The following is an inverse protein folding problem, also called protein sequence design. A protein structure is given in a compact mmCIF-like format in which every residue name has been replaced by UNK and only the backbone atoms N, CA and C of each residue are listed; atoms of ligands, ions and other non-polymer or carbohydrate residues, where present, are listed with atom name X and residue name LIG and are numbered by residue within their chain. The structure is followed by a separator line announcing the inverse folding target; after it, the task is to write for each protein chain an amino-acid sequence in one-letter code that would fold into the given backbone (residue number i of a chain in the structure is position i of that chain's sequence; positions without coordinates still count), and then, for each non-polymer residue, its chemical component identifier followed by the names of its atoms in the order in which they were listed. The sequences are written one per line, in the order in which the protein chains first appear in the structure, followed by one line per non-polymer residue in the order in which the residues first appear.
data_IF_211551012940
#
_entry.id   IF_211551012940
#
_cell.length_a   1.000
_cell.length_b   1.000
_cell.length_c   1.000
_cell.angle_alpha   90.00
_cell.angle_beta   90.00
_cell.angle_gamma   90.00
#
_symmetry.space_group_name_H-M   'P 1'
#
loop_
_entity.id
_entity.type
_entity.pdbx_description
1 polymer ?
#
# COMPACT_ATOMS: atom_id res chain seq x y z
N UNK A 1 6.84 -12.83 38.36
CA UNK A 1 6.37 -13.23 37.84
C UNK A 1 4.45 -12.35 38.52
N UNK A 2 4.01 -11.87 37.02
CA UNK A 2 2.63 -11.38 37.49
C UNK A 2 2.06 -12.63 37.00
N UNK A 3 0.93 -13.04 37.99
CA UNK A 3 -0.52 -14.38 38.18
C UNK A 3 -1.08 -13.59 36.43
N UNK A 4 -1.08 -14.27 35.60
CA UNK A 4 -1.91 -13.91 34.80
C UNK A 4 -3.66 -13.76 35.23
N UNK A 5 -4.56 -13.43 35.66
CA UNK A 5 -5.83 -13.23 35.95
C UNK A 5 -6.56 -13.88 35.20
N UNK A 6 -7.71 -14.77 35.78
CA UNK A 6 -8.40 -15.40 34.81
C UNK A 6 -9.16 -14.53 34.35
N UNK A 7 -9.20 -14.77 33.41
CA UNK A 7 -10.89 -13.67 32.52
C UNK A 7 -12.33 -13.72 33.49
N UNK A 8 -12.39 -12.69 33.76
CA UNK A 8 -14.34 -12.07 34.18
C UNK A 8 -15.26 -13.04 33.23
N UNK A 9 -16.18 -13.34 33.41
CA UNK A 9 -17.44 -14.13 33.23
C UNK A 9 -17.62 -12.85 32.35
N UNK A 10 -17.86 -11.54 32.15
CA UNK A 10 -17.94 -10.04 31.20
C UNK A 10 -16.80 -10.45 30.37
N UNK A 11 -15.61 -10.44 30.13
CA UNK A 11 -14.62 -10.83 29.59
C UNK A 11 -14.68 -11.60 28.23
N UNK A 12 -15.34 -13.19 28.85
CA UNK A 12 -15.68 -14.52 28.21
C UNK A 12 -17.15 -14.19 27.25
N UNK A 13 -17.68 -13.29 27.86
CA UNK A 13 -19.05 -12.64 27.33
C UNK A 13 -18.41 -11.78 25.74
N UNK A 14 -18.21 -11.06 26.00
CA UNK A 14 -17.46 -9.78 24.90
C UNK A 14 -16.63 -10.61 23.89
N UNK A 15 -15.79 -11.45 23.83
CA UNK A 15 -14.65 -12.74 23.66
C UNK A 15 -15.63 -13.13 22.39
N UNK A 16 -16.82 -13.72 23.35
CA UNK A 16 -17.82 -14.63 22.29
C UNK A 16 -18.24 -13.84 21.34
N UNK A 17 -19.28 -12.84 21.45
CA UNK A 17 -20.09 -11.97 20.84
C UNK A 17 -18.81 -11.70 19.74
N UNK A 18 -18.02 -10.76 20.14
CA UNK A 18 -16.93 -10.39 19.30
C UNK A 18 -16.85 -11.98 17.76
N UNK A 19 -16.22 -13.10 18.20
CA UNK A 19 -15.92 -14.52 17.42
C UNK A 19 -17.43 -14.70 16.70
N UNK A 20 -18.64 -14.20 17.11
CA UNK A 20 -19.94 -14.83 16.31
C UNK A 20 -19.96 -13.60 15.35
N UNK A 21 -19.38 -12.04 15.71
CA UNK A 21 -19.90 -11.35 14.50
C UNK A 21 -18.31 -11.41 13.60
N UNK A 22 -16.41 -11.68 14.01
CA UNK A 22 -15.86 -12.28 13.10
C UNK A 22 -16.39 -13.49 12.07
N UNK A 23 -17.06 -14.53 12.89
CA UNK A 23 -17.58 -15.59 11.99
C UNK A 23 -18.82 -15.73 11.30
N UNK A 24 -19.51 -14.45 11.46
CA UNK A 24 -20.72 -14.08 10.83
C UNK A 24 -21.03 -14.19 9.49
N UNK A 25 -21.65 -14.61 9.08
CA UNK A 25 -22.39 -14.99 7.62
C UNK A 25 -22.68 -13.46 6.63
N UNK A 26 -21.74 -13.10 5.68
CA UNK A 26 -21.59 -11.88 5.16
C UNK A 26 -23.51 -11.23 4.83
N UNK A 27 -23.62 -10.25 5.26
CA UNK A 27 -25.50 -9.76 4.85
C UNK A 27 -25.62 -9.00 3.54
N UNK A 28 -24.71 -9.03 2.96
CA UNK A 28 -25.27 -8.57 1.67
C UNK A 28 -24.12 -9.28 0.46
N UNK A 29 -24.37 -8.66 -0.57
CA UNK A 29 -23.52 -9.24 -1.90
C UNK A 29 -22.23 -8.30 -2.01
N UNK A 30 -21.38 -9.14 -2.33
CA UNK A 30 -19.98 -8.42 -2.64
C UNK A 30 -19.66 -7.43 -3.53
N UNK A 31 -18.96 -6.67 -3.42
CA UNK A 31 -18.66 -5.61 -4.30
C UNK A 31 -17.79 -6.14 -5.24
N UNK A 32 -17.58 -5.73 -6.31
CA UNK A 32 -16.64 -6.29 -7.61
C UNK A 32 -15.59 -4.82 -7.72
N UNK A 33 -15.23 -4.72 -6.30
CA UNK A 33 -13.64 -3.48 -6.15
C UNK A 33 -12.74 -4.66 -5.39
N UNK A 34 -11.77 -3.87 -5.90
CA UNK A 34 -9.92 -4.41 -5.32
C UNK A 34 -9.53 -3.32 -4.39
N UNK A 35 -10.35 -2.02 -3.89
CA UNK A 35 -9.97 -1.23 -3.34
C UNK A 35 -9.96 -1.47 -2.02
N UNK A 36 -9.45 -1.46 -0.69
CA UNK A 36 -9.48 -2.02 0.50
C UNK A 36 -10.95 -1.02 1.32
N UNK A 37 -10.81 0.38 1.22
CA UNK A 37 -11.14 1.28 1.59
C UNK A 37 -13.09 1.31 0.76
N UNK A 38 -13.19 0.47 -0.67
CA UNK A 38 -14.37 0.73 -0.37
C UNK A 38 -15.24 -0.62 -0.25
N UNK A 39 -14.85 -2.11 0.44
CA UNK A 39 -15.07 -2.70 0.57
C UNK A 39 -15.32 -3.09 2.44
N UNK A 40 -16.33 -3.85 2.98
CA UNK A 40 -16.21 -4.14 4.31
C UNK A 40 -15.48 -5.10 4.77
N UNK A 41 -14.90 -5.24 5.78
CA UNK A 41 -14.60 -6.34 6.36
C UNK A 41 -14.58 -7.05 6.25
N UNK A 42 -15.58 -7.74 5.91
CA UNK A 42 -16.35 -9.25 5.89
C UNK A 42 -16.05 -9.56 4.57
N UNK A 43 -16.38 -8.62 3.49
CA UNK A 43 -16.20 -8.77 2.06
C UNK A 43 -14.30 -9.08 1.80
N UNK A 44 -13.44 -8.74 2.74
CA UNK A 44 -11.79 -8.31 2.92
C UNK A 44 -11.52 -10.22 3.43
N UNK A 45 -12.50 -10.25 4.46
CA UNK A 45 -12.43 -11.33 5.73
C UNK A 45 -12.65 -12.93 4.42
N UNK A 46 -13.30 -12.68 3.61
CA UNK A 46 -14.19 -13.78 2.41
C UNK A 46 -13.27 -13.69 1.82
N UNK A 47 -12.36 -12.93 1.08
CA UNK A 47 -11.19 -12.83 0.01
C UNK A 47 -10.36 -13.33 0.23
N UNK A 48 -9.98 -13.09 1.56
CA UNK A 48 -8.75 -13.92 2.01
C UNK A 48 -8.94 -15.13 2.32
N UNK A 49 -10.04 -15.76 2.70
CA UNK A 49 -10.29 -17.12 2.84
C UNK A 49 -10.66 -18.12 1.55
N UNK A 50 -11.12 -16.94 0.55
CA UNK A 50 -10.23 -17.82 -0.93
C UNK A 50 -9.29 -17.68 -1.70
N UNK A 51 -8.11 -17.07 -1.11
CA UNK A 51 -6.85 -17.18 -1.53
C UNK A 51 -6.57 -15.72 -1.79
N UNK A 52 -6.71 -14.72 -1.38
CA UNK A 52 -6.12 -13.00 -1.69
C UNK A 52 -5.30 -13.19 -0.89
N UNK A 53 -4.38 -13.46 -0.74
CA UNK A 53 -2.62 -12.74 0.14
C UNK A 53 -2.15 -11.92 -0.51
N UNK A 54 -2.04 -11.07 -1.03
CA UNK A 54 -1.17 -9.57 -1.43
C UNK A 54 -2.30 -8.93 -1.48
N UNK A 55 -1.41 -7.40 -0.87
CA UNK A 55 -1.98 -6.56 -1.10
C UNK A 55 -0.52 -5.51 -2.02
N UNK A 56 -1.29 -4.51 -2.70
CA UNK A 56 -0.65 -3.60 -3.24
C UNK A 56 -0.64 -2.66 -2.43
N UNK A 57 0.04 -1.32 -1.77
CA UNK A 57 0.66 -0.18 -1.42
C UNK A 57 0.91 0.79 -2.36
N UNK A 58 0.08 1.50 -3.19
CA UNK A 58 0.13 2.28 -3.96
C UNK A 58 1.01 3.98 -3.09
N UNK A 59 1.87 4.06 -3.76
CA UNK A 59 2.70 5.65 -3.52
C UNK A 59 2.44 7.08 -4.44
N UNK A 60 1.58 8.06 -3.84
CA UNK A 60 0.81 8.80 -5.20
C UNK A 60 2.28 10.32 -5.03
N UNK A 61 1.49 11.10 -4.58
CA UNK A 61 2.25 12.71 -4.74
C UNK A 61 1.13 13.38 -4.95
N UNK A 62 1.87 14.51 -4.72
CA UNK A 62 1.22 16.26 -4.66
C UNK A 62 1.88 17.38 -5.21
N UNK A 63 2.50 17.65 -6.36
CA UNK A 63 3.99 17.99 -6.14
C UNK A 63 3.25 18.62 -7.90
N UNK A 64 4.13 19.37 -8.32
CA UNK A 64 4.24 20.69 -9.95
C UNK A 64 4.93 19.73 -11.18
N UNK A 65 3.75 19.68 -11.82
CA UNK A 65 3.98 19.14 -12.91
C UNK A 65 4.50 19.73 -14.50
N UNK A 66 4.36 21.05 -14.44
CA UNK A 66 4.61 21.90 -14.90
C UNK A 66 3.20 22.61 -15.20
N UNK A 67 2.99 23.12 -16.29
CA UNK A 67 1.84 24.45 -16.29
C UNK A 67 0.39 24.23 -16.59
N UNK A 68 0.47 22.62 -17.09
CA UNK A 68 -0.33 21.98 -17.71
C UNK A 68 -1.41 20.90 -17.35
N UNK A 69 -0.36 20.17 -16.08
CA UNK A 69 -0.77 19.51 -15.30
C UNK A 69 -1.51 19.13 -13.70
N UNK A 70 -2.10 18.50 -13.28
CA UNK A 70 -3.05 18.93 -11.93
C UNK A 70 -1.98 18.31 -11.21
N UNK A 71 -1.67 18.62 -10.14
CA UNK A 71 -0.72 18.77 -8.97
C UNK A 71 -0.58 17.19 -8.79
N UNK A 72 -2.09 16.32 -8.37
CA UNK A 72 -2.45 14.95 -8.15
C UNK A 72 -1.97 14.51 -9.15
N UNK A 73 -1.22 14.28 -9.91
CA UNK A 73 -1.63 13.81 -11.49
C UNK A 73 -0.90 12.25 -11.22
N UNK A 74 -0.16 11.60 -10.45
CA UNK A 74 0.95 10.88 -9.50
C UNK A 74 -1.10 9.99 -8.86
N UNK A 75 -1.38 10.07 -8.03
CA UNK A 75 -2.81 9.63 -7.54
C UNK A 75 -3.91 9.09 -8.73
N UNK A 76 -3.93 10.11 -9.83
CA UNK A 76 -4.75 9.31 -10.77
C UNK A 76 -4.25 8.29 -11.91
N UNK A 77 -2.94 8.21 -11.95
CA UNK A 77 -2.45 7.14 -12.64
C UNK A 77 -1.98 5.91 -11.60
N UNK A 78 -2.04 6.01 -10.68
CA UNK A 78 -2.32 4.97 -9.78
C UNK A 78 -3.83 4.29 -9.54
N UNK A 79 -4.91 4.97 -8.98
CA UNK A 79 -6.13 4.91 -9.26
C UNK A 79 -6.41 3.48 -10.38
N UNK A 80 -5.91 4.04 -11.80
CA UNK A 80 -5.60 3.02 -13.56
C UNK A 80 -4.82 2.10 -12.58
N UNK A 81 -3.80 1.86 -12.52
CA UNK A 81 -2.49 0.97 -12.45
C UNK A 81 -2.52 0.06 -11.54
N UNK A 82 -3.18 0.44 -10.49
CA UNK A 82 -3.33 -0.77 -9.41
C UNK A 82 -4.30 -1.47 -9.38
N UNK A 83 -5.13 -0.72 -9.81
CA UNK A 83 -6.42 -1.91 -10.44
C UNK A 83 -6.27 -2.63 -11.48
N UNK A 84 -5.83 -2.25 -12.31
CA UNK A 84 -5.22 -3.26 -13.79
C UNK A 84 -4.05 -4.32 -12.98
N UNK A 85 -2.87 -4.13 -12.37
CA UNK A 85 -2.33 -4.93 -11.48
C UNK A 85 -2.82 -6.10 -10.71
N UNK A 86 -3.67 -5.47 -9.83
CA UNK A 86 -4.77 -5.89 -8.75
C UNK A 86 -5.39 -6.90 -9.44
N UNK A 87 -6.04 -6.74 -10.36
CA UNK A 87 -7.05 -7.87 -11.34
C UNK A 87 -6.56 -8.42 -12.32
N UNK A 88 -5.17 -8.30 -12.98
CA UNK A 88 -4.36 -9.33 -13.48
C UNK A 88 -3.70 -10.81 -12.30
N UNK A 89 -3.62 -10.11 -11.48
CA UNK A 89 -2.99 -11.21 -10.10
C UNK A 89 -3.83 -11.66 -9.52
N UNK A 90 -5.25 -11.78 -9.92
CA UNK A 90 -6.32 -12.24 -9.24
C UNK A 90 -6.30 -12.73 -7.93
N UNK A 91 -5.41 -12.48 -7.02
CA UNK A 91 -5.84 -12.65 -5.66
C UNK A 91 -5.16 -11.36 -4.99
N UNK A 92 -4.92 -10.32 -5.18
CA UNK A 92 -4.49 -8.86 -4.84
C UNK A 92 -5.85 -7.73 -4.89
N UNK A 93 -5.48 -7.41 -3.14
CA UNK A 93 -6.16 -5.80 -3.49
C UNK A 93 -5.48 -4.65 -3.55
N UNK A 94 -5.82 -3.37 -3.55
CA UNK A 94 -5.34 -2.23 -3.45
C UNK A 94 -5.13 -1.57 -2.51
N UNK A 95 -4.81 -1.11 -0.84
CA UNK A 95 -4.79 -0.58 -0.14
C UNK A 95 -4.85 1.27 -0.49
N UNK A 96 -5.55 1.91 0.09
CA UNK A 96 -5.54 3.36 -0.57
C UNK A 96 -4.15 3.72 -0.26
N UNK A 97 -4.53 4.89 -1.60
CA UNK A 97 -3.15 5.61 -2.09
C UNK A 97 -2.85 6.67 -1.42
N UNK A 98 -1.28 6.22 -0.92
CA UNK A 98 -0.46 7.40 0.20
C UNK A 98 -0.62 8.43 -0.81
N UNK A 99 -1.46 8.92 -0.86
CA UNK A 99 -0.77 10.85 -1.27
C UNK A 99 -0.07 11.67 -0.82
N UNK A 100 0.44 11.35 -0.03
CA UNK A 100 1.27 12.63 0.61
C UNK A 100 2.58 11.76 0.97
N UNK A 101 3.83 12.65 0.01
CA UNK A 101 5.09 11.59 0.36
C UNK A 101 6.38 12.77 0.60
N UNK A 102 7.25 12.60 0.51
CA UNK A 102 8.61 13.86 0.51
C UNK A 102 8.30 14.08 -1.24
N UNK A 103 8.11 15.58 -1.16
CA UNK A 103 8.85 16.21 -2.06
C UNK A 103 9.36 17.03 -2.43
N UNK A 104 10.31 17.37 -0.85
CA UNK A 104 11.03 18.86 -1.17
C UNK A 104 11.09 18.57 0.61
N UNK A 105 12.21 19.65 0.53
CA UNK A 105 12.33 20.30 2.44
C UNK A 105 11.65 21.10 2.99
N UNK A 106 10.25 21.39 3.73
CA UNK A 106 9.56 22.47 4.12
C UNK A 106 9.78 23.44 5.02
N UNK A 107 11.20 23.43 5.85
CA UNK A 107 11.19 24.58 6.94
C UNK A 107 12.42 25.52 5.43
N UNK A 108 13.36 24.86 4.93
CA UNK A 108 13.83 25.43 3.31
C UNK A 108 13.64 24.89 2.48
N UNK A 109 12.17 25.70 1.50
CA UNK A 109 12.09 24.83 0.19
C UNK A 109 12.84 24.55 -0.69
N UNK A 110 12.81 22.94 -1.03
CA UNK A 110 13.57 22.24 -1.82
C UNK A 110 12.90 21.45 -2.72
N UNK A 111 13.25 21.33 -3.86
CA UNK A 111 12.82 20.15 -4.70
C UNK A 111 11.53 21.14 -5.02
N UNK A 112 10.10 20.07 -5.15
CA UNK A 112 8.99 20.71 -5.68
C UNK A 112 8.39 21.45 -4.69
N UNK A 113 8.63 21.96 -3.55
CA UNK A 113 8.32 22.85 -2.33
C UNK A 113 8.85 23.93 -2.65
N UNK A 114 9.43 24.56 -3.53
CA UNK A 114 9.48 25.76 -4.08
C UNK A 114 8.29 26.19 -4.73
N UNK A 115 7.39 25.21 -5.44
CA UNK A 115 6.52 25.46 -5.97
C UNK A 115 5.14 25.34 -5.38
N UNK A 116 4.43 26.58 -5.34
CA UNK A 116 3.04 26.91 -4.45
C UNK A 116 1.66 25.20 -4.98
N UNK A 117 1.80 24.92 -3.71
CA UNK A 117 0.29 23.99 -3.71
C UNK A 117 0.76 22.48 -3.45
N UNK A 118 2.53 22.85 -3.73
CA UNK A 118 2.99 20.85 -3.23
C UNK A 118 3.05 20.81 -1.97
N UNK A 119 2.81 19.52 -1.56
CA UNK A 119 2.39 18.79 -0.57
C UNK A 119 3.55 17.75 0.52
N UNK A 120 4.30 18.12 1.02
CA UNK A 120 6.02 17.14 1.25
C UNK A 120 5.49 16.97 2.68
N UNK A 121 5.72 15.10 2.75
CA UNK A 121 6.22 15.10 3.81
C UNK A 121 7.69 14.46 4.53
N UNK A 122 8.47 14.80 5.96
CA UNK A 122 9.47 14.10 5.99
C UNK A 122 9.48 13.04 5.67
N UNK A 123 10.80 12.92 5.22
CA UNK A 123 11.09 11.26 5.25
C UNK A 123 10.52 9.93 6.41
N UNK A 124 11.22 10.26 7.46
CA UNK A 124 10.71 9.94 8.71
C UNK A 124 9.54 10.06 8.96
N UNK A 125 8.88 10.70 8.38
CA UNK A 125 7.60 10.82 8.55
C UNK A 125 6.56 9.85 7.47
N UNK A 126 7.04 9.86 6.19
CA UNK A 126 6.64 8.87 5.21
C UNK A 126 6.66 7.63 5.60
N UNK A 127 8.10 7.02 6.13
CA UNK A 127 8.68 5.46 6.10
C UNK A 127 8.11 5.19 7.66
N UNK A 128 7.23 6.19 8.80
CA UNK A 128 6.62 5.62 9.71
C UNK A 128 5.35 5.35 9.00
N UNK A 129 4.47 5.84 8.10
CA UNK A 129 3.54 5.91 8.05
C UNK A 129 3.74 4.53 6.77
N UNK A 130 4.00 4.64 6.03
CA UNK A 130 4.32 2.85 5.34
C UNK A 130 4.73 1.81 5.89
N UNK A 131 5.34 1.97 7.23
CA UNK A 131 5.53 0.78 8.07
C UNK A 131 4.46 0.63 9.21
N UNK A 132 3.61 1.60 9.34
CA UNK A 132 2.36 1.36 9.86
C UNK A 132 1.23 0.23 9.45
N UNK A 133 0.86 1.21 7.72
CA UNK A 133 -0.25 0.30 7.11
C UNK A 133 0.29 -0.73 6.38
N UNK A 134 1.84 -0.88 6.14
CA UNK A 134 2.38 -2.61 5.57
C UNK A 134 1.90 -3.65 7.15
N UNK A 135 2.38 -2.83 8.13
CA UNK A 135 2.43 -3.77 9.30
C UNK A 135 0.70 -4.27 9.76
N UNK A 136 -0.44 -3.32 9.73
CA UNK A 136 -1.60 -3.29 10.15
C UNK A 136 -1.99 -4.63 8.91
N UNK A 137 -1.71 -4.63 7.67
CA UNK A 137 -2.07 -5.63 6.54
C UNK A 137 -1.57 -6.76 6.84
N UNK A 138 -0.49 -6.78 7.24
CA UNK A 138 0.03 -8.17 7.89
C UNK A 138 -0.34 -8.77 8.83
N UNK A 139 -0.47 -7.83 9.98
CA UNK A 139 -0.99 -8.13 11.59
C UNK A 139 -2.57 -8.96 10.47
N UNK A 140 -3.54 -8.65 9.87
CA UNK A 140 -4.57 -9.44 9.67
C UNK A 140 -4.47 -10.37 8.23
N UNK A 141 -3.42 -10.98 8.20
CA UNK A 141 -2.42 -12.21 7.74
C UNK A 141 -2.57 -11.79 5.94
N UNK A 142 -2.26 -10.86 5.61
CA UNK A 142 -1.38 -10.68 4.03
C UNK A 142 0.07 -11.39 4.27
N UNK A 143 0.53 -12.22 3.01
CA UNK A 143 1.63 -12.19 2.95
C UNK A 143 2.32 -11.62 2.02
N UNK A 144 1.85 -11.16 1.22
CA UNK A 144 2.77 -9.94 0.64
C UNK A 144 2.29 -9.01 0.17
N UNK A 145 2.92 -7.72 0.94
CA UNK A 145 2.88 -6.44 0.34
C UNK A 145 3.70 -5.76 -0.53
N UNK A 146 3.07 -5.48 -1.35
CA UNK A 146 3.69 -4.78 -2.43
C UNK A 146 3.67 -3.12 -2.32
N UNK A 147 5.03 -2.68 -2.67
CA UNK A 147 4.86 -0.80 -2.93
C UNK A 147 5.40 -0.50 -3.82
N UNK A 148 4.48 0.00 -4.91
CA UNK A 148 4.94 0.99 -6.04
C UNK A 148 3.97 2.23 -5.83
N UNK A 149 5.01 2.79 -6.84
CA UNK A 149 4.92 4.84 -6.66
C UNK A 149 5.20 5.43 -7.78
N UNK A 150 4.46 6.26 -7.81
CA UNK A 150 4.97 7.25 -9.43
C UNK A 150 5.33 8.60 -9.28
N UNK A 151 5.83 9.26 -7.85
CA UNK A 151 6.83 10.36 -7.79
C UNK A 151 8.19 9.62 -7.55
N UNK A 152 9.42 10.42 -7.74
CA UNK A 152 10.38 10.38 -7.65
C UNK A 152 10.92 10.58 -6.32
N UNK A 153 10.31 11.35 -5.29
CA UNK A 153 10.85 11.08 -3.65
C UNK A 153 10.36 9.74 -3.03
N UNK A 154 9.36 9.19 -3.55
CA UNK A 154 8.60 8.02 -2.37
C UNK A 154 9.92 6.84 -2.70
N UNK A 155 10.68 6.65 -4.01
CA UNK A 155 11.90 5.61 -4.39
C UNK A 155 12.00 5.09 -3.04
N UNK A 156 13.04 5.89 -2.18
CA UNK A 156 14.04 5.60 -1.69
C UNK A 156 13.68 4.81 -0.42
N UNK A 157 12.75 5.79 0.02
CA UNK A 157 11.58 5.70 1.26
C UNK A 157 10.93 3.83 1.26
N UNK A 158 10.25 3.62 -0.02
CA UNK A 158 9.74 2.52 0.02
C UNK A 158 10.55 1.35 -0.14
N UNK A 159 12.05 1.64 -0.88
CA UNK A 159 13.24 0.27 -0.36
C UNK A 159 13.30 0.34 1.05
N UNK A 160 13.66 1.22 1.48
CA UNK A 160 14.21 1.65 2.95
C UNK A 160 13.06 0.30 3.61
N UNK A 161 11.82 0.67 4.08
CA UNK A 161 11.04 0.30 4.34
C UNK A 161 10.29 -1.02 3.88
N UNK A 162 10.73 -1.57 2.93
CA UNK A 162 10.01 -2.88 2.78
C UNK A 162 11.60 -4.00 3.59
N UNK A 163 12.78 -3.54 2.99
CA UNK A 163 14.24 -4.00 3.82
C UNK A 163 13.74 -4.26 5.60
N UNK A 164 13.43 -2.92 5.99
CA UNK A 164 13.52 -3.08 7.68
C UNK A 164 11.97 -4.05 7.86
N UNK A 165 11.23 -4.37 6.74
CA UNK A 165 9.31 -5.10 7.39
C UNK A 165 10.22 -6.17 6.91
N UNK A 166 10.93 -6.64 6.40
CA UNK A 166 11.57 -7.85 5.90
C UNK A 166 12.55 -8.69 6.83
N UNK A 167 13.02 -7.81 7.37
CA UNK A 167 14.62 -7.76 9.06
C UNK A 167 13.71 -8.33 9.87
N UNK A 168 12.21 -7.86 10.10
CA UNK A 168 11.29 -7.75 10.99
C UNK A 168 10.04 -9.42 11.07
N UNK A 169 10.08 -9.38 9.72
CA UNK A 169 8.74 -10.33 9.48
C UNK A 169 9.22 -11.87 8.96
N UNK A 170 9.03 -12.75 9.62
CA UNK A 170 9.34 -14.32 9.43
C UNK A 170 8.49 -14.87 8.44
N UNK A 171 7.40 -14.74 8.16
CA UNK A 171 6.33 -15.44 6.38
C UNK A 171 6.87 -14.38 5.60
N UNK A 172 5.78 -13.07 5.89
CA UNK A 172 5.14 -12.00 5.16
C UNK A 172 6.20 -11.68 4.30
N UNK A 173 6.41 -10.64 3.22
CA UNK A 173 7.11 -10.05 2.74
C UNK A 173 6.87 -8.97 1.97
N UNK A 174 7.86 -7.94 2.33
CA UNK A 174 7.52 -6.28 1.84
C UNK A 174 8.21 -6.26 0.44
N UNK A 175 7.70 -6.13 -0.41
CA UNK A 175 7.80 -6.11 -1.96
C UNK A 175 8.36 -4.81 -2.53
N UNK A 176 9.18 -4.11 -2.45
CA UNK A 176 9.38 -2.54 -3.55
C UNK A 176 9.41 -3.14 -5.16
N UNK A 177 8.83 -2.57 -5.88
CA UNK A 177 9.02 -2.22 -7.31
C UNK A 177 9.55 -1.52 -7.86
N UNK A 178 10.95 -1.20 -8.10
CA UNK A 178 11.21 0.22 -8.63
C UNK A 178 10.92 0.47 -9.75
N UNK A 179 11.13 -0.70 -10.77
CA UNK A 179 10.18 -0.87 -12.31
C UNK A 179 9.44 -0.32 -12.60
N UNK A 180 8.11 -0.29 -11.54
CA UNK A 180 7.25 0.59 -11.60
C UNK A 180 7.44 1.80 -12.08
N UNK A 181 8.22 2.81 -11.69
CA UNK A 181 8.73 3.99 -11.75
C UNK A 181 9.96 4.14 -12.89
N UNK A 182 11.38 2.94 -12.94
CA UNK A 182 11.52 2.97 -13.95
C UNK A 182 11.63 2.49 -15.30
N UNK A 183 10.61 3.25 -16.02
CA UNK A 183 10.14 2.59 -16.97
C UNK A 183 11.41 2.48 -18.29
N UNK A 184 12.54 3.37 -18.29
CA UNK A 184 13.47 3.66 -19.27
C UNK A 184 14.77 2.32 -19.07
N UNK A 185 14.88 2.03 -17.88
CA UNK A 185 15.57 0.76 -17.45
C UNK A 185 15.20 -0.31 -18.37
N UNK A 186 13.90 -0.46 -17.81
CA UNK A 186 12.95 -1.55 -18.39
C UNK A 186 13.48 -1.78 -19.68
N UNK A 187 12.94 -0.89 -20.66
CA UNK A 187 12.83 -0.88 -22.09
C UNK A 187 14.30 -1.05 -22.73
N UNK A 188 15.30 -0.45 -22.01
CA UNK A 188 16.62 -0.45 -22.55
C UNK A 188 16.84 -2.08 -22.05
N UNK A 189 17.15 -2.61 -21.21
CA UNK A 189 17.30 -3.85 -20.62
C UNK A 189 16.07 -4.98 -21.55
N UNK A 190 15.26 -5.12 -21.69
CA UNK A 190 13.96 -5.99 -22.53
C UNK A 190 14.55 -5.40 -24.32
N UNK A 191 15.39 -4.37 -24.76
CA UNK A 191 16.08 -4.00 -25.68
C UNK A 191 17.08 -4.70 -25.96
N UNK A 192 17.95 -5.06 -25.00
CA UNK A 192 19.08 -5.55 -24.56
C UNK A 192 18.84 -6.52 -24.86
N UNK A 193 18.02 -7.34 -24.01
CA UNK A 193 17.68 -8.62 -24.16
C UNK A 193 16.49 -9.77 -26.07
N UNK A 194 16.76 -8.76 -26.92
CA UNK A 194 15.93 -8.83 -28.09
C UNK A 194 14.90 -9.11 -27.96
N UNK A 195 14.20 -8.62 -26.90
CA UNK A 195 12.39 -8.36 -26.93
C UNK A 195 12.03 -7.52 -27.04
N UNK A 196 11.14 -7.18 -27.66
CA UNK A 196 10.00 -5.63 -28.64
C UNK A 196 8.98 -5.61 -27.62
N UNK A 197 9.25 -5.07 -26.40
CA UNK A 197 7.72 -4.25 -25.77
C UNK A 197 7.68 -3.39 -25.97
N UNK A 198 6.66 -3.01 -26.89
CA UNK A 198 6.24 -1.37 -27.17
C UNK A 198 5.16 -1.05 -26.32
N UNK A 199 5.36 0.20 -25.79
CA UNK A 199 4.50 0.79 -24.97
C UNK A 199 3.13 1.05 -26.27
#
# INVERSE_FOLDING_TARGET
MQREQAPTETQVAEDSALQDELTMERPIEALNSIWIEELTWIEIRDAMAAGTKTVIIPTGGIEQNGPYVAMGKHNYVLQGACEGIARELGNALCAPIVKLVPEGGIDEPTGHMRYPGTISLREETFHAVLDDVASSLQAHGFENIVFIGDSGGNQDGMAVVADRLNERWGKSIAHYIPEFYDNISIVENDRSKGNNLTI
#
